data_IF_340724361990
#
_entry.id   IF_340724361990
#
_cell.length_a   1.000
_cell.length_b   1.000
_cell.length_c   1.000
_cell.angle_alpha   90.00
_cell.angle_beta   90.00
_cell.angle_gamma   90.00
#
_symmetry.space_group_name_H-M   'P 1'
#
loop_
_entity.id
_entity.type
_entity.pdbx_description
1 polymer ?
#
# COMPACT_ATOMS: atom_id res chain seq x y z
N UNK A 1 20.63 9.16 8.95
CA UNK A 1 22.33 8.20 9.39
C UNK A 1 21.87 7.52 7.81
N UNK A 2 23.01 7.61 6.79
CA UNK A 2 22.87 6.98 5.27
C UNK A 2 22.30 5.58 5.38
N UNK A 3 22.26 5.17 4.22
CA UNK A 3 21.65 4.37 3.89
C UNK A 3 22.60 2.72 4.25
N UNK A 4 22.35 1.92 4.42
CA UNK A 4 23.54 0.19 5.05
C UNK A 4 22.87 -0.37 4.20
N UNK A 5 24.12 -1.04 3.20
CA UNK A 5 23.96 -2.34 2.60
C UNK A 5 23.79 -3.59 3.43
N UNK A 6 22.90 -4.53 2.82
CA UNK A 6 22.92 -5.70 3.67
C UNK A 6 22.83 -6.76 2.41
N UNK A 7 23.29 -7.60 2.86
CA UNK A 7 23.86 -9.10 2.24
C UNK A 7 23.42 -9.39 1.63
N UNK A 8 23.08 -9.76 0.10
CA UNK A 8 21.73 -11.03 -0.91
C UNK A 8 21.73 -9.71 -2.08
N UNK A 9 21.00 -10.42 -2.86
CA UNK A 9 20.46 -9.59 -4.05
C UNK A 9 18.89 -10.19 -4.05
N UNK A 10 18.08 -8.74 -4.45
CA UNK A 10 16.88 -9.27 -4.68
C UNK A 10 16.05 -8.22 -5.66
N UNK A 11 14.99 -8.54 -6.44
CA UNK A 11 14.58 -7.98 -7.00
C UNK A 11 13.11 -7.26 -6.58
N UNK A 12 12.32 -7.74 -5.53
CA UNK A 12 11.65 -7.16 -5.08
C UNK A 12 11.65 -7.74 -4.02
N UNK A 13 11.03 -6.54 -2.65
CA UNK A 13 10.74 -7.14 -1.18
C UNK A 13 9.79 -6.29 -0.22
N UNK A 14 9.01 -6.70 0.43
CA UNK A 14 7.89 -6.19 1.09
C UNK A 14 8.44 -6.52 3.03
N UNK A 15 7.70 -5.73 3.27
CA UNK A 15 8.19 -5.01 4.84
C UNK A 15 7.05 -5.06 5.85
N UNK A 16 6.46 -5.57 6.77
CA UNK A 16 5.47 -5.63 7.78
C UNK A 16 6.02 -5.05 9.02
N UNK A 17 5.31 -5.28 10.11
CA UNK A 17 5.59 -4.46 11.52
C UNK A 17 6.85 -5.95 12.05
N UNK A 18 7.48 -4.89 12.52
CA UNK A 18 8.55 -5.70 13.08
C UNK A 18 10.32 -5.92 12.85
N UNK A 19 9.72 -5.27 11.47
CA UNK A 19 10.94 -5.75 10.73
C UNK A 19 10.53 -6.91 10.25
N UNK A 20 9.25 -7.72 9.65
CA UNK A 20 9.07 -8.42 9.17
C UNK A 20 9.15 -8.46 7.83
N UNK A 21 10.71 -8.91 7.38
CA UNK A 21 10.99 -8.55 5.54
C UNK A 21 10.64 -9.92 5.21
N UNK A 22 10.69 -9.87 4.08
CA UNK A 22 10.19 -10.91 3.03
C UNK A 22 10.69 -10.29 1.24
N UNK A 23 11.62 -10.85 0.60
CA UNK A 23 12.16 -11.01 -0.39
C UNK A 23 11.99 -11.65 -1.62
N UNK A 24 12.28 -11.56 -2.55
CA UNK A 24 12.42 -12.41 -3.93
C UNK A 24 13.00 -12.11 -4.70
N UNK A 25 13.82 -12.64 -5.06
CA UNK A 25 15.15 -12.93 -6.71
C UNK A 25 14.86 -13.18 -7.42
N UNK A 26 15.75 -12.70 -8.71
CA UNK A 26 15.74 -12.74 -10.17
C UNK A 26 15.31 -14.24 -10.60
N UNK A 27 15.81 -15.25 -9.55
CA UNK A 27 15.61 -16.47 -10.16
C UNK A 27 14.38 -16.82 -9.35
N UNK A 28 13.55 -16.73 -9.30
CA UNK A 28 12.15 -16.34 -8.22
C UNK A 28 12.46 -17.47 -6.95
N UNK A 29 13.66 -17.44 -6.12
CA UNK A 29 13.88 -17.75 -5.03
C UNK A 29 13.44 -16.71 -3.99
N UNK A 30 12.58 -17.57 -2.98
CA UNK A 30 11.79 -16.77 -1.74
C UNK A 30 12.66 -16.48 -0.59
N UNK A 31 12.81 -15.20 -0.06
CA UNK A 31 13.56 -15.38 1.09
C UNK A 31 13.09 -14.33 2.57
N UNK A 32 13.40 -14.73 3.84
CA UNK A 32 12.80 -14.25 4.84
C UNK A 32 13.76 -13.71 5.48
N UNK A 33 14.07 -12.10 5.96
CA UNK A 33 14.87 -11.66 6.89
C UNK A 33 14.71 -12.09 8.70
N UNK A 34 15.84 -12.94 8.67
CA UNK A 34 15.80 -13.52 10.25
C UNK A 34 16.85 -13.05 10.54
N UNK A 35 17.10 -12.61 12.01
CA UNK A 35 18.49 -12.41 12.79
C UNK A 35 19.35 -11.81 11.67
N UNK A 36 19.28 -10.71 11.39
CA UNK A 36 20.32 -10.19 10.10
C UNK A 36 20.72 -10.75 9.01
N UNK A 37 19.97 -12.01 8.73
CA UNK A 37 20.84 -12.87 7.60
C UNK A 37 18.58 -13.48 6.84
N UNK A 38 19.30 -13.06 5.47
CA UNK A 38 18.35 -14.24 4.85
C UNK A 38 18.20 -15.51 4.61
N UNK A 39 17.19 -15.86 5.10
CA UNK A 39 17.07 -17.10 4.95
C UNK A 39 15.61 -17.83 3.50
N UNK A 40 16.06 -18.73 3.20
CA UNK A 40 15.66 -18.99 1.45
C UNK A 40 14.41 -19.83 2.20
N UNK A 41 13.32 -19.98 1.72
CA UNK A 41 11.97 -20.44 2.39
C UNK A 41 11.55 -21.12 0.85
N UNK A 42 11.27 -22.63 0.97
CA UNK A 42 11.52 -22.90 0.00
C UNK A 42 10.05 -22.72 -0.52
N UNK A 43 9.72 -22.78 -2.53
CA UNK A 43 8.92 -22.08 -3.19
C UNK A 43 9.19 -21.30 -4.11
N UNK A 44 8.88 -20.78 -5.36
CA UNK A 44 9.04 -20.09 -6.61
C UNK A 44 8.21 -18.74 -6.28
N UNK A 45 8.36 -17.44 -6.38
CA UNK A 45 7.69 -16.34 -6.55
C UNK A 45 8.48 -15.21 -7.28
N UNK A 46 7.59 -14.31 -7.66
CA UNK A 46 7.90 -13.19 -8.57
C UNK A 46 7.69 -11.93 -7.66
N UNK A 47 6.59 -12.17 -6.85
CA UNK A 47 6.11 -10.72 -6.19
C UNK A 47 6.10 -11.96 -4.52
N UNK A 48 6.12 -10.51 -2.99
CA UNK A 48 6.04 -11.40 -2.36
C UNK A 48 5.41 -9.84 -1.33
N UNK A 49 4.23 -9.97 -0.60
CA UNK A 49 3.68 -9.54 0.21
C UNK A 49 3.54 -9.23 1.79
N UNK A 50 2.99 -8.31 2.65
CA UNK A 50 3.65 -8.97 4.15
C UNK A 50 2.72 -7.43 4.77
N UNK A 51 1.26 -8.61 5.18
CA UNK A 51 0.42 -7.50 6.28
C UNK A 51 1.02 -7.55 7.41
N UNK A 52 0.72 -6.01 8.15
CA UNK A 52 1.48 -5.69 9.25
C UNK A 52 1.32 -6.90 10.30
N UNK A 53 0.04 -8.18 10.24
CA UNK A 53 -0.22 -8.76 10.85
C UNK A 53 0.28 -10.34 10.98
N UNK A 54 1.51 -10.09 9.74
CA UNK A 54 2.60 -11.14 9.34
C UNK A 54 2.00 -12.17 8.33
N UNK A 55 1.20 -11.89 8.05
CA UNK A 55 0.26 -12.69 6.85
C UNK A 55 1.28 -12.65 5.46
N UNK A 56 1.63 -13.72 4.84
CA UNK A 56 2.45 -13.65 3.85
C UNK A 56 1.93 -13.65 2.52
N UNK A 57 1.82 -13.29 1.37
CA UNK A 57 1.48 -13.54 0.03
C UNK A 57 2.14 -13.35 -0.77
N UNK A 58 2.49 -14.53 -1.72
CA UNK A 58 2.92 -13.90 -3.27
C UNK A 58 2.66 -14.65 -4.35
N UNK A 59 2.56 -14.17 -5.45
CA UNK A 59 2.49 -14.59 -6.87
C UNK A 59 3.63 -14.76 -6.98
N UNK A 60 3.48 -16.28 -8.18
CA UNK A 60 4.48 -16.61 -8.72
C UNK A 60 4.61 -16.63 -10.39
N UNK A 61 5.34 -16.85 -10.87
CA UNK A 61 5.46 -16.39 -12.49
C UNK A 61 4.75 -17.02 -13.45
N UNK A 62 3.40 -17.63 -12.76
CA UNK A 62 2.40 -18.41 -13.61
C UNK A 62 0.97 -17.52 -13.18
N UNK A 63 1.13 -16.55 -11.99
CA UNK A 63 0.16 -15.68 -11.62
C UNK A 63 -0.39 -16.60 -10.97
N UNK A 64 0.23 -17.67 -10.08
CA UNK A 64 -0.59 -18.12 -8.88
C UNK A 64 -0.29 -17.38 -7.52
N UNK A 65 -1.63 -17.58 -6.75
CA UNK A 65 -1.43 -16.88 -5.53
C UNK A 65 -1.58 -17.71 -4.89
N UNK A 66 -0.48 -17.50 -3.57
CA UNK A 66 0.08 -18.63 -2.49
C UNK A 66 -0.28 -17.95 -1.22
N UNK A 67 -0.64 -18.42 -0.23
CA UNK A 67 -0.55 -17.79 1.40
C UNK A 67 0.42 -18.64 2.13
N UNK A 68 1.20 -18.16 3.22
CA UNK A 68 1.87 -18.94 4.09
C UNK A 68 0.84 -18.70 5.67
N UNK A 69 1.02 -20.69 5.61
CA UNK A 69 0.65 -20.75 6.59
C UNK A 69 0.88 -22.02 7.20
N UNK A 70 1.59 -21.74 8.47
CA UNK A 70 1.91 -23.04 9.39
C UNK A 70 3.09 -23.53 8.42
N UNK A 71 4.02 -22.39 8.67
CA UNK A 71 5.63 -23.51 7.40
C UNK A 71 5.10 -23.95 6.09
N UNK A 72 3.90 -24.03 5.27
CA UNK A 72 3.72 -23.95 4.06
C UNK A 72 2.63 -23.40 3.43
N UNK A 73 3.04 -23.34 2.02
CA UNK A 73 2.53 -22.18 0.81
C UNK A 73 0.61 -23.11 0.36
N UNK A 74 0.05 -22.48 1.05
CA UNK A 74 -1.32 -22.73 0.62
C UNK A 74 -2.18 -21.68 -0.91
N UNK A 75 -2.24 -22.53 -1.59
CA UNK A 75 -2.21 -22.05 -3.06
C UNK A 75 -4.16 -21.37 -2.91
N UNK A 76 -4.29 -20.29 -3.05
CA UNK A 76 -5.44 -19.61 -2.81
C UNK A 76 -6.22 -19.86 -4.58
N UNK A 77 -7.33 -20.24 -4.73
CA UNK A 77 -8.33 -20.39 -6.29
C UNK A 77 -8.73 -19.23 -6.11
N UNK A 78 -8.52 -18.58 -7.37
CA UNK A 78 -9.51 -17.98 -7.94
C UNK A 78 -9.54 -17.27 -9.47
N UNK A 79 -10.04 -17.65 -10.14
CA UNK A 79 -9.35 -17.92 -11.62
C UNK A 79 -9.47 -16.27 -11.76
N UNK A 80 -7.90 -15.74 -12.04
CA UNK A 80 -7.55 -14.85 -13.02
C UNK A 80 -6.80 -15.82 -14.18
N UNK A 81 -7.83 -15.83 -14.99
CA UNK A 81 -7.44 -16.61 -16.33
C UNK A 81 -6.13 -15.30 -17.71
N UNK A 82 -4.98 -15.70 -17.22
CA UNK A 82 -4.18 -15.30 -18.09
C UNK A 82 -3.43 -13.93 -18.15
N UNK A 83 -2.31 -14.10 -18.46
CA UNK A 83 -1.30 -13.04 -19.14
C UNK A 83 -0.60 -11.89 -18.37
N UNK A 84 0.63 -12.03 -18.43
CA UNK A 84 1.99 -10.71 -18.04
C UNK A 84 1.80 -9.69 -16.91
N UNK A 85 2.56 -8.96 -16.95
CA UNK A 85 2.59 -7.83 -16.00
C UNK A 85 2.21 -8.03 -14.43
N UNK A 86 3.19 -8.55 -13.87
CA UNK A 86 3.24 -8.24 -12.21
C UNK A 86 2.13 -7.68 -11.69
N UNK A 87 1.35 -8.52 -10.77
CA UNK A 87 0.44 -8.72 -9.51
C UNK A 87 1.39 -7.76 -8.60
N UNK A 88 1.01 -6.57 -8.60
CA UNK A 88 2.06 -5.47 -8.02
C UNK A 88 2.16 -5.43 -6.32
N UNK A 89 1.38 -6.03 -5.85
CA UNK A 89 1.48 -6.22 -3.93
C UNK A 89 0.02 -6.77 -3.58
N UNK A 90 0.05 -7.74 -2.86
CA UNK A 90 -0.80 -7.98 -1.71
C UNK A 90 -0.31 -7.84 -0.62
N UNK A 91 -1.12 -6.64 0.02
CA UNK A 91 -0.27 -6.13 1.56
C UNK A 91 -1.89 -6.05 2.04
N UNK A 92 -2.45 -6.42 2.93
CA UNK A 92 -3.49 -6.70 4.17
C UNK A 92 -3.86 -7.47 4.84
N UNK A 93 -4.37 -7.08 5.96
CA UNK A 93 -4.66 -7.72 7.38
C UNK A 93 -5.45 -9.20 6.61
N UNK A 94 -6.10 -10.22 7.55
CA UNK A 94 -7.05 -10.64 7.46
C UNK A 94 -8.29 -10.24 6.47
N UNK A 95 -8.41 -9.16 6.53
CA UNK A 95 -9.36 -8.20 5.80
C UNK A 95 -9.62 -7.59 4.74
N UNK A 96 -8.36 -6.97 4.30
CA UNK A 96 -8.14 -6.31 3.69
C UNK A 96 -6.80 -6.63 2.25
N UNK A 97 -7.66 -7.55 1.17
CA UNK A 97 -6.13 -7.55 0.24
C UNK A 97 -6.72 -7.49 -1.36
N UNK A 98 -5.56 -6.21 -2.01
CA UNK A 98 -5.64 -5.55 -3.05
C UNK A 98 -4.83 -6.56 -3.99
N UNK A 99 -4.96 -5.88 -5.42
CA UNK A 99 -4.08 -6.77 -6.29
C UNK A 99 -4.13 -6.12 -7.75
N UNK A 100 -3.21 -5.87 -8.51
CA UNK A 100 -3.64 -5.79 -9.74
C UNK A 100 -3.30 -6.35 -10.93
N UNK A 101 -3.88 -6.61 -12.05
CA UNK A 101 -3.40 -7.79 -13.13
C UNK A 101 -2.18 -6.96 -14.31
N UNK A 102 -1.93 -7.64 -15.29
CA UNK A 102 -1.46 -6.95 -16.42
C UNK A 102 -2.13 -6.41 -17.46
N UNK A 103 -3.57 -6.26 -17.45
CA UNK A 103 -4.13 -5.58 -17.57
C UNK A 103 -5.13 -4.01 -17.01
N UNK A 104 -3.93 -3.97 -16.84
CA UNK A 104 -3.87 -3.00 -15.28
C UNK A 104 -5.84 -3.13 -14.13
N UNK A 105 -5.94 -3.82 -14.59
CA UNK A 105 -7.74 -4.09 -13.78
C UNK A 105 -7.46 -4.49 -12.27
N UNK A 106 -8.03 -3.91 -11.26
CA UNK A 106 -7.75 -3.84 -9.87
C UNK A 106 -8.93 -4.57 -9.15
N UNK A 107 -8.38 -5.68 -8.10
CA UNK A 107 -9.10 -6.18 -7.53
C UNK A 107 -9.05 -5.82 -6.39
N UNK A 108 -10.01 -5.92 -5.42
CA UNK A 108 -10.30 -6.33 -4.11
C UNK A 108 -10.55 -7.84 -3.35
N UNK A 109 -10.43 -7.90 -1.91
CA UNK A 109 -10.71 -8.79 -1.59
C UNK A 109 -11.41 -8.37 -0.21
N UNK A 110 -12.45 -8.64 0.44
CA UNK A 110 -12.83 -8.85 1.49
C UNK A 110 -13.09 -10.08 2.43
N UNK A 111 -12.23 -9.95 3.44
CA UNK A 111 -12.48 -11.52 4.24
C UNK A 111 -11.51 -12.21 3.97
N UNK A 112 -10.01 -12.04 3.82
CA UNK A 112 -8.77 -12.95 3.61
C UNK A 112 -8.73 -14.26 4.15
N UNK A 113 -9.54 -14.59 5.15
CA UNK A 113 -9.70 -16.05 5.36
C UNK A 113 -10.01 -17.34 3.98
N UNK A 114 -9.10 -18.55 4.57
CA UNK A 114 -8.74 -19.40 4.01
C UNK A 114 -9.69 -20.46 3.21
N UNK A 115 -10.93 -19.79 4.14
CA UNK A 115 -12.02 -21.35 4.27
C UNK A 115 -13.51 -20.60 3.60
N UNK A 116 -13.80 -20.43 3.06
CA UNK A 116 -15.44 -19.74 2.65
C UNK A 116 -15.22 -20.15 1.06
N UNK A 117 -16.42 -21.02 0.68
CA UNK A 117 -16.96 -21.53 -0.52
C UNK A 117 -17.31 -20.10 -1.71
N UNK A 118 -17.42 -18.63 -0.70
CA UNK A 118 -17.63 -17.53 -1.39
C UNK A 118 -17.04 -16.62 -1.66
N UNK A 119 -15.36 -16.85 -2.05
CA UNK A 119 -14.71 -15.60 -2.36
C UNK A 119 -14.70 -14.86 -3.70
N UNK A 120 -15.14 -14.03 -3.81
CA UNK A 120 -15.19 -13.10 -5.12
C UNK A 120 -14.69 -12.21 -5.04
N UNK A 121 -13.04 -12.10 -5.71
CA UNK A 121 -12.82 -10.81 -6.49
C UNK A 121 -13.43 -10.18 -7.19
N UNK A 122 -13.51 -9.03 -6.49
CA UNK A 122 -14.50 -7.79 -6.54
C UNK A 122 -13.70 -6.44 -7.69
N UNK A 123 -13.57 -6.56 -8.70
CA UNK A 123 -13.09 -5.33 -9.51
C UNK A 123 -13.02 -4.44 -9.50
N UNK A 124 -12.31 -3.68 -9.00
CA UNK A 124 -12.40 -1.87 -8.84
C UNK A 124 -12.31 -0.87 -10.29
N UNK A 125 -12.85 0.17 -10.79
CA UNK A 125 -12.56 0.91 -11.80
C UNK A 125 -11.60 1.66 -11.62
N UNK A 126 -11.18 1.48 -12.45
CA UNK A 126 -9.41 2.38 -12.37
C UNK A 126 -8.43 1.20 -13.63
N UNK A 127 -6.97 2.01 -13.86
CA UNK A 127 -6.10 1.11 -14.56
C UNK A 127 -4.48 1.55 -13.46
N UNK A 128 -4.14 0.53 -13.15
CA UNK A 128 -3.09 0.90 -11.70
C UNK A 128 -1.70 -0.63 -12.56
N UNK A 129 -0.91 -0.03 -12.86
CA UNK A 129 0.17 -0.79 -12.73
C UNK A 129 1.03 -1.50 -11.59
N UNK A 130 0.86 -0.42 -10.32
CA UNK A 130 1.17 -0.76 -9.04
C UNK A 130 -0.14 -0.30 -7.94
N UNK A 131 -0.42 -0.92 -6.66
CA UNK A 131 -0.97 -0.71 -6.06
C UNK A 131 -0.18 -1.85 -4.69
N UNK A 132 -0.10 -0.48 -3.45
CA UNK A 132 0.02 -0.63 -2.25
C UNK A 132 -1.09 -0.07 -0.88
N UNK A 133 -0.95 -1.21 -0.01
CA UNK A 133 -2.38 -1.15 0.49
C UNK A 133 -1.66 -1.31 1.82
N UNK A 134 -2.14 -0.84 3.14
CA UNK A 134 -1.75 -0.94 4.31
C UNK A 134 -2.93 -1.53 5.56
N UNK A 135 -2.58 -1.98 6.60
CA UNK A 135 -3.57 -2.46 7.65
C UNK A 135 -5.01 -1.38 7.95
N UNK A 136 -4.73 0.03 7.75
CA UNK A 136 -5.63 0.61 8.20
C UNK A 136 -6.63 1.32 7.06
N UNK A 137 -6.01 0.23 6.04
CA UNK A 137 -7.03 0.53 5.16
C UNK A 137 -7.11 1.38 3.99
N UNK A 138 -5.40 2.30 4.01
CA UNK A 138 -5.15 3.04 3.31
C UNK A 138 -4.53 2.19 1.72
N UNK A 139 -4.75 3.08 0.75
CA UNK A 139 -4.54 2.45 -0.69
C UNK A 139 -4.05 3.20 -1.50
N UNK A 140 -2.95 3.54 -2.18
CA UNK A 140 -2.58 3.98 -2.97
C UNK A 140 -1.80 3.64 -4.49
N UNK A 141 -1.95 3.79 -5.55
CA UNK A 141 -1.72 2.94 -6.44
C UNK A 141 -0.77 3.80 -7.78
N UNK A 142 -0.09 3.83 -8.49
CA UNK A 142 0.32 4.09 -9.51
C UNK A 142 -0.14 4.07 -11.31
N UNK A 143 -0.52 4.43 -12.16
CA UNK A 143 -0.58 4.05 -13.31
C UNK A 143 0.05 3.55 -14.57
N UNK A 144 -0.14 2.91 -15.40
CA UNK A 144 1.17 2.97 -16.60
C UNK A 144 1.18 4.19 -17.07
N UNK A 145 1.08 5.37 -16.77
CA UNK A 145 1.00 6.73 -17.10
C UNK A 145 2.13 7.51 -16.08
N UNK A 146 2.33 6.61 -15.53
CA UNK A 146 3.20 7.07 -14.07
C UNK A 146 2.13 7.98 -12.89
N UNK A 147 0.99 8.29 -13.46
CA UNK A 147 0.10 9.19 -12.79
C UNK A 147 -0.32 8.56 -11.01
N UNK A 148 -0.09 9.12 -10.09
CA UNK A 148 -0.28 8.60 -8.74
C UNK A 148 -1.85 8.74 -8.29
N UNK A 149 -2.65 7.46 -7.95
CA UNK A 149 -3.83 7.61 -7.22
C UNK A 149 -3.78 7.32 -5.38
N UNK A 150 -4.53 7.92 -5.19
CA UNK A 150 -4.89 7.01 -3.36
C UNK A 150 -6.47 6.80 -3.30
N UNK A 151 -6.78 5.97 -2.68
CA UNK A 151 -8.13 5.14 -2.75
C UNK A 151 -8.81 5.97 -1.67
N UNK A 152 -10.26 6.31 -2.00
CA UNK A 152 -11.11 7.32 -1.55
C UNK A 152 -12.31 6.33 -0.98
N UNK A 153 -12.35 4.96 -0.70
CA UNK A 153 -13.28 4.00 -0.04
C UNK A 153 -14.19 4.00 -1.58
N UNK A 154 -14.38 4.74 -2.23
CA UNK A 154 -15.36 4.80 -3.75
C UNK A 154 -14.99 4.91 -4.90
N UNK A 155 -13.86 5.81 -4.48
CA UNK A 155 -12.97 6.13 -5.63
C UNK A 155 -11.80 6.33 -5.94
N UNK A 156 -11.40 6.57 -7.31
CA UNK A 156 -9.59 6.88 -7.10
C UNK A 156 -9.12 8.58 -7.29
N UNK A 157 -8.85 9.27 -5.92
CA UNK A 157 -7.99 10.47 -6.30
C UNK A 157 -6.78 10.68 -7.04
N UNK A 158 -6.43 11.50 -8.27
CA UNK A 158 -5.18 11.63 -8.55
C UNK A 158 -4.35 12.50 -7.37
N UNK A 159 -3.68 12.19 -7.10
CA UNK A 159 -2.67 12.68 -6.20
C UNK A 159 -1.34 13.53 -7.10
N UNK A 160 -0.55 14.71 -7.26
CA UNK A 160 0.00 15.57 -8.37
C UNK A 160 1.76 14.29 -7.95
N UNK A 161 2.59 15.02 -9.04
CA UNK A 161 3.44 13.57 -9.00
C UNK A 161 3.23 12.18 -10.34
N UNK A 162 5.04 11.99 -10.01
CA UNK A 162 5.07 10.56 -11.09
C UNK A 162 6.07 9.92 -10.50
N UNK A 163 5.25 8.67 -9.96
CA UNK A 163 6.13 7.32 -9.88
C UNK A 163 5.73 6.15 -10.62
N UNK A 164 6.85 5.32 -10.51
CA UNK A 164 6.55 3.87 -11.03
C UNK A 164 6.37 2.30 -10.42
N UNK A 165 6.57 3.03 -8.78
CA UNK A 165 6.54 2.33 -7.86
C UNK A 165 5.94 3.14 -6.38
N UNK A 166 4.94 2.60 -5.67
CA UNK A 166 4.33 2.74 -4.68
C UNK A 166 4.17 1.77 -3.40
N UNK A 167 4.70 1.92 -1.87
CA UNK A 167 4.52 1.72 -0.83
C UNK A 167 3.86 1.98 0.27
N UNK A 168 3.32 1.53 0.93
CA UNK A 168 2.09 1.95 1.99
C UNK A 168 1.97 1.20 3.13
N UNK A 169 2.40 1.80 4.29
CA UNK A 169 2.90 0.84 5.74
C UNK A 169 1.21 1.63 6.49
N UNK A 170 1.32 3.12 6.19
CA UNK A 170 0.06 3.60 6.79
C UNK A 170 -0.46 4.51 6.37
N UNK A 171 -1.55 5.65 6.63
CA UNK A 171 -1.32 6.93 6.25
C UNK A 171 -0.81 7.46 6.32
N UNK A 172 0.18 7.49 7.38
CA UNK A 172 2.00 8.72 7.60
C UNK A 172 2.88 8.27 7.01
N UNK A 173 2.82 7.01 6.53
CA UNK A 173 4.13 5.90 5.96
C UNK A 173 3.74 5.42 4.42
N UNK A 174 3.90 6.92 3.52
CA UNK A 174 3.61 6.53 2.18
C UNK A 174 5.27 6.53 1.24
N UNK A 175 6.23 5.80 0.90
CA UNK A 175 6.94 5.90 -0.07
C UNK A 175 6.54 5.70 -1.72
N UNK A 176 7.67 6.17 -2.13
CA UNK A 176 7.90 5.72 -3.45
C UNK A 176 8.72 6.11 -4.48
N UNK A 177 9.05 5.06 -5.58
CA UNK A 177 10.15 5.95 -6.70
C UNK A 177 9.65 6.19 -7.97
N UNK A 178 10.28 6.77 -8.74
CA UNK A 178 9.90 7.35 -10.04
C UNK A 178 11.03 6.61 -10.91
N UNK A 179 10.64 7.42 -12.16
CA UNK A 179 11.31 6.83 -13.23
C UNK A 179 13.23 7.10 -12.92
N UNK A 180 13.94 8.05 -12.83
CA UNK A 180 14.72 8.66 -12.23
C UNK A 180 15.69 7.67 -11.27
N UNK A 181 14.73 6.39 -10.74
CA UNK A 181 15.41 5.93 -9.53
C UNK A 181 15.07 6.92 -8.42
N UNK A 182 14.33 7.95 -8.23
CA UNK A 182 14.41 8.88 -7.20
C UNK A 182 13.49 8.98 -6.35
N UNK A 183 13.82 8.46 -5.15
CA UNK A 183 12.98 7.93 -4.20
C UNK A 183 12.15 9.07 -3.34
N UNK A 184 10.63 9.01 -2.88
CA UNK A 184 10.00 10.14 -2.52
C UNK A 184 9.46 9.84 -1.37
N UNK A 185 8.96 10.83 -0.43
CA UNK A 185 7.95 9.97 0.84
C UNK A 185 6.85 11.04 0.68
N UNK A 186 5.62 10.42 1.00
CA UNK A 186 4.43 11.53 1.26
C UNK A 186 4.03 11.90 2.41
N UNK A 187 4.18 13.11 2.71
CA UNK A 187 3.93 13.89 4.13
C UNK A 187 3.56 15.64 3.76
N UNK A 188 2.49 15.85 5.08
CA UNK A 188 1.88 16.75 4.66
C UNK A 188 1.04 17.54 3.70
N UNK A 189 0.25 16.19 2.57
CA UNK A 189 0.29 16.44 1.12
C UNK A 189 0.57 16.50 -0.01
N UNK A 190 2.15 16.62 0.08
CA UNK A 190 3.27 16.86 -0.35
C UNK A 190 4.45 15.99 -0.36
N UNK A 191 4.85 15.96 -1.83
CA UNK A 191 6.65 14.72 -1.98
C UNK A 191 7.46 15.20 -1.99
N UNK A 192 8.31 14.80 -0.93
CA UNK A 192 9.76 15.14 -0.28
C UNK A 192 10.64 14.08 -0.67
N UNK A 193 11.64 14.60 -1.20
CA UNK A 193 12.87 13.79 -2.18
C UNK A 193 13.37 13.19 -1.11
N UNK A 194 13.67 12.03 -0.87
CA UNK A 194 15.04 11.71 -0.04
C UNK A 194 16.25 11.42 -0.96
N UNK A 195 17.15 11.40 -0.10
CA UNK A 195 18.54 10.72 -0.39
C UNK A 195 18.71 9.11 -1.06
N UNK A 196 19.47 8.93 -2.11
CA UNK A 196 19.89 7.78 -2.50
C UNK A 196 19.00 7.32 -3.95
N UNK A 197 19.06 6.36 -4.81
CA UNK A 197 18.95 6.03 -6.19
C UNK A 197 18.30 4.27 -6.03
N UNK A 198 17.10 4.14 -5.88
CA UNK A 198 16.56 2.95 -6.08
C UNK A 198 15.75 2.54 -6.54
N UNK A 199 15.59 1.21 -7.58
CA UNK A 199 13.94 1.24 -8.82
C UNK A 199 13.04 0.50 -7.52
N UNK A 200 13.13 0.35 -6.28
CA UNK A 200 11.84 -0.40 -5.64
C UNK A 200 12.47 -0.09 -4.31
N UNK A 201 11.51 0.41 -3.19
CA UNK A 201 11.43 0.84 -1.81
C UNK A 201 10.46 0.40 -1.04
N UNK A 202 10.11 -0.25 -0.15
CA UNK A 202 9.12 -0.32 0.83
C UNK A 202 9.62 0.87 1.85
N UNK A 203 8.67 0.48 3.29
CA UNK A 203 8.61 1.09 4.44
C UNK A 203 7.87 0.23 5.19
N UNK A 204 8.69 -0.23 6.29
CA UNK A 204 7.89 -0.65 8.06
C UNK A 204 6.98 0.18 8.24
N UNK A 205 5.73 -0.15 9.20
CA UNK A 205 4.79 0.79 9.95
C UNK A 205 6.02 1.32 10.87
N UNK A 206 7.33 0.62 11.68
CA UNK A 206 8.11 1.21 12.32
C UNK A 206 8.79 2.35 11.77
N UNK A 207 9.05 2.58 10.63
CA UNK A 207 9.86 3.61 9.83
C UNK A 207 11.35 3.18 9.28
N UNK A 208 11.20 1.78 9.09
CA UNK A 208 12.14 1.36 8.66
C UNK A 208 12.32 1.34 7.29
N UNK A 209 13.03 1.79 6.48
CA UNK A 209 13.04 1.82 4.88
C UNK A 209 14.01 0.91 4.44
N UNK A 210 13.65 0.25 3.65
CA UNK A 210 14.23 -0.79 2.36
C UNK A 210 14.34 -0.30 0.93
N UNK A 211 15.73 -0.66 0.54
CA UNK A 211 15.91 -0.04 -0.79
C UNK A 211 16.49 -1.12 -1.89
N UNK A 212 15.63 -1.10 -2.39
CA UNK A 212 16.23 -2.28 -4.14
C UNK A 212 17.23 -1.72 -5.31
N UNK A 213 18.81 -1.19 -5.45
CA UNK A 213 19.32 -1.19 -6.71
C UNK A 213 19.10 -1.41 -7.53
N UNK A 214 19.36 -0.72 -9.10
CA UNK A 214 19.60 -1.42 -10.14
C UNK A 214 20.47 -2.72 -10.09
N UNK A 215 21.50 -2.97 -9.61
CA UNK A 215 22.25 -3.96 -9.75
C UNK A 215 21.60 -5.48 -8.15
N UNK A 216 20.08 -4.75 -8.14
CA UNK A 216 19.47 -6.29 -7.04
C UNK A 216 19.93 -5.95 -5.61
N UNK A 217 21.59 -4.95 -5.57
CA UNK A 217 21.83 -4.63 -4.12
C UNK A 217 20.61 -3.93 -3.42
N UNK A 218 20.82 -4.55 -2.02
CA UNK A 218 19.87 -4.21 -0.45
C UNK A 218 20.65 -3.16 0.47
N UNK A 219 19.53 -2.24 0.03
CA UNK A 219 20.11 -0.80 1.93
C UNK A 219 18.64 -1.06 2.45
N UNK A 220 18.95 -0.84 3.90
CA UNK A 220 18.28 -0.42 4.91
C UNK A 220 18.46 0.85 5.24
N UNK A 221 17.90 1.22 5.90
CA UNK A 221 17.93 2.55 6.46
C UNK A 221 16.75 3.31 7.46
N UNK A 222 17.10 3.52 8.97
CA UNK A 222 16.58 4.00 9.67
C UNK A 222 16.59 5.44 10.37
N UNK A 223 15.79 6.40 9.74
CA UNK A 223 15.88 7.79 10.14
C UNK A 223 14.45 8.17 10.59
N UNK A 224 14.97 9.42 11.21
CA UNK A 224 13.62 10.00 11.63
C UNK A 224 12.83 10.56 10.50
N UNK A 225 12.25 9.63 9.84
CA UNK A 225 11.94 10.14 8.97
C UNK A 225 11.00 11.70 9.16
N UNK A 226 10.51 12.21 8.04
CA UNK A 226 9.91 13.56 7.93
C UNK A 226 8.45 13.15 8.57
N UNK A 227 8.39 13.72 9.75
CA UNK A 227 7.35 13.38 10.83
C UNK A 227 6.57 14.80 10.51
N UNK A 228 5.19 14.41 11.00
CA UNK A 228 3.91 15.26 11.14
C UNK A 228 4.38 16.19 11.66
N UNK A 229 4.93 16.29 12.82
CA UNK A 229 5.76 16.96 14.37
C UNK A 229 6.39 18.56 13.50
N UNK A 230 7.59 18.60 12.14
CA UNK A 230 8.06 19.96 12.44
C UNK A 230 7.23 21.17 11.98
N UNK A 231 5.84 21.02 11.63
CA UNK A 231 5.02 22.17 11.10
C UNK A 231 4.99 22.95 12.65
N UNK A 232 5.56 22.75 14.17
CA UNK A 232 5.20 23.74 15.20
C UNK A 232 6.37 24.27 15.86
N UNK A 233 7.51 24.19 15.35
CA UNK A 233 8.55 24.15 16.00
C UNK A 233 9.93 25.26 15.31
N UNK A 234 9.18 26.21 14.95
CA UNK A 234 9.72 27.56 14.49
C UNK A 234 9.11 28.82 14.79
N UNK A 235 9.11 28.83 16.40
CA UNK A 235 9.68 30.08 16.29
C UNK A 235 10.52 30.61 17.01
N UNK A 236 11.44 30.87 16.11
CA UNK A 236 12.96 31.32 16.89
C UNK A 236 12.31 32.95 17.44
N UNK A 237 12.57 33.11 18.44
CA UNK A 237 12.68 33.94 19.42
C UNK A 237 13.73 35.12 18.97
N UNK A 238 13.67 36.33 18.23
CA UNK A 238 13.95 37.27 18.00
C UNK A 238 13.06 38.69 18.95
N UNK A 239 13.75 38.60 20.14
CA UNK A 239 13.90 39.79 20.80
C UNK A 239 13.61 41.20 20.48
N UNK A 240 12.72 41.99 19.92
CA UNK A 240 12.58 43.22 19.72
C UNK A 240 10.81 43.82 20.18
N UNK A 241 11.04 45.10 21.37
CA UNK A 241 9.92 45.05 22.01
C UNK A 241 8.96 46.32 21.26
N UNK A 242 8.55 46.91 21.15
CA UNK A 242 7.09 47.87 21.95
C UNK A 242 5.69 47.51 21.52
N UNK A 243 4.78 47.73 22.91
CA UNK A 243 4.18 48.61 22.69
C UNK A 243 2.22 48.51 22.05
N UNK A 244 1.46 47.80 22.79
CA UNK A 244 -0.14 48.08 22.64
C UNK A 244 -1.08 47.93 22.14
N UNK A 245 -2.29 47.07 22.50
CA UNK A 245 -3.40 47.13 22.44
C UNK A 245 -4.43 45.91 22.10
N UNK A 246 -5.02 45.41 22.85
CA UNK A 246 -6.85 45.06 22.82
C UNK A 246 -6.99 43.81 21.84
N UNK A 247 -7.51 42.96 22.47
CA UNK A 247 -8.86 42.90 22.15
C UNK A 247 -9.26 41.31 20.83
N UNK A 248 -9.44 40.39 21.50
CA UNK A 248 -10.82 39.88 22.16
C UNK A 248 -10.81 38.44 21.75
N UNK A 249 -11.08 37.70 22.70
CA UNK A 249 -11.72 36.45 23.06
C UNK A 249 -12.90 35.26 21.72
N UNK A 250 -12.82 34.98 20.97
CA UNK A 250 -13.72 33.84 20.90
C UNK A 250 -13.97 32.73 20.60
N UNK A 251 -14.79 32.10 21.94
CA UNK A 251 -14.87 30.29 21.79
C UNK A 251 -15.54 29.95 20.55
N UNK A 252 -15.35 29.09 20.00
CA UNK A 252 -15.94 28.41 18.59
C UNK A 252 -16.65 27.33 19.23
N UNK A 253 -17.88 27.47 19.46
CA UNK A 253 -18.83 26.21 20.37
C UNK A 253 -19.14 25.25 18.70
N UNK A 254 -18.45 24.27 18.69
CA UNK A 254 -18.13 23.00 17.91
C UNK A 254 -20.40 22.18 17.63
N UNK A 255 -21.00 22.64 17.49
CA UNK A 255 -22.43 22.41 16.70
C UNK A 255 -21.91 20.98 16.15
N UNK A 256 -22.44 19.32 16.98
CA UNK A 256 -22.54 18.38 16.22
C UNK A 256 -23.95 18.26 15.70
N UNK A 257 -23.94 18.18 13.77
CA UNK A 257 -25.08 17.92 13.54
C UNK A 257 -24.53 17.04 12.56
N UNK A 258 -24.21 15.24 12.75
CA UNK A 258 -23.34 14.45 11.62
C UNK A 258 -23.54 13.54 11.56
N UNK A 259 -24.90 12.59 11.99
CA UNK A 259 -25.50 11.70 11.80
C UNK A 259 -26.55 10.90 11.75
N UNK A 260 -27.20 11.65 11.19
CA UNK A 260 -28.70 11.59 10.76
C UNK A 260 -28.42 11.43 9.37
N UNK A 261 -27.89 12.23 8.64
CA UNK A 261 -27.38 12.23 7.03
C UNK A 261 -26.59 10.87 6.65
N UNK A 262 -25.80 10.52 7.13
CA UNK A 262 -24.93 9.02 7.08
C UNK A 262 -26.00 7.84 6.90
N UNK A 263 -26.60 7.38 7.77
CA UNK A 263 -27.68 6.89 7.70
C UNK A 263 -28.69 6.28 6.71
N UNK A 264 -28.99 7.59 6.01
CA UNK A 264 -29.81 8.02 5.18
C UNK A 264 -29.47 7.61 3.92
N UNK A 265 -27.92 7.66 3.52
CA UNK A 265 -27.24 8.11 2.29
C UNK A 265 -26.89 6.71 2.37
N UNK A 266 -26.63 5.67 3.07
CA UNK A 266 -25.89 4.68 3.24
C UNK A 266 -27.45 3.68 2.71
N UNK A 267 -28.81 4.04 3.39
CA UNK A 267 -30.25 2.97 3.22
C UNK A 267 -30.39 3.37 1.31
N UNK A 268 -30.31 4.73 1.13
CA UNK A 268 -30.71 4.65 -0.45
C UNK A 268 -29.55 3.92 -0.98
N UNK A 269 -28.29 3.85 -1.02
CA UNK A 269 -26.92 2.88 -1.93
C UNK A 269 -27.48 1.43 -1.81
N UNK A 270 -28.09 1.31 -0.78
CA UNK A 270 -28.51 0.17 -0.45
C UNK A 270 -29.47 -0.95 -1.75
N UNK A 271 -30.55 0.17 -1.57
CA UNK A 271 -31.86 -0.11 -2.23
C UNK A 271 -31.81 -0.13 -3.39
N UNK A 272 -31.17 0.76 -4.33
CA UNK A 272 -29.90 1.17 -5.40
C UNK A 272 -29.57 -0.39 -6.20
N UNK A 273 -28.98 -0.65 -5.26
CA UNK A 273 -27.89 -2.00 -5.79
C UNK A 273 -28.80 -2.79 -5.72
N UNK A 274 -30.14 -3.23 -4.61
CA UNK A 274 -30.82 -4.52 -4.79
C UNK A 274 -31.72 -4.22 -5.59
N UNK A 275 -32.13 -2.89 -6.34
CA UNK A 275 -32.78 -2.94 -7.36
C UNK A 275 -32.30 -3.22 -8.65
N UNK A 276 -30.84 -3.07 -8.63
CA UNK A 276 -30.58 -3.47 -10.07
C UNK A 276 -29.99 -4.73 -10.26
N UNK A 277 -29.49 -5.46 -9.24
CA UNK A 277 -29.78 -6.85 -9.78
C UNK A 277 -31.22 -7.43 -9.60
N UNK A 278 -32.48 -7.50 -9.13
CA UNK A 278 -33.40 -7.72 -9.24
C UNK A 278 -33.96 -7.97 -10.44
N UNK A 279 -33.64 -6.80 -11.71
CA UNK A 279 -33.85 -6.17 -13.05
C UNK A 279 -32.59 -6.91 -13.68
N UNK A 280 -31.63 -7.97 -13.56
CA UNK A 280 -30.85 -8.69 -14.03
C UNK A 280 -31.26 -10.35 -14.22
N UNK A 281 -31.75 -10.58 -13.04
CA UNK A 281 -32.07 -11.91 -13.25
C UNK A 281 -33.14 -12.14 -13.60
N UNK A 282 -34.35 -11.71 -14.54
CA UNK A 282 -35.49 -11.48 -14.87
C UNK A 282 -35.07 -11.25 -16.25
N UNK A 283 -33.85 -11.32 -16.99
CA UNK A 283 -33.83 -11.46 -18.25
C UNK A 283 -32.58 -12.97 -19.07
N UNK A 284 -32.76 -13.94 -18.18
CA UNK A 284 -32.21 -15.12 -18.63
C UNK A 284 -33.47 -16.19 -18.09
N UNK A 285 -34.25 -16.30 -18.93
CA UNK A 285 -35.16 -17.31 -19.03
C UNK A 285 -36.24 -16.87 -20.29
N UNK A 286 -35.85 -17.50 -21.31
CA UNK A 286 -36.83 -17.69 -22.56
C UNK A 286 -35.63 -17.77 -23.50
#
# INVERSE_FOLDING_TARGET
MGWQKVDGLLTQLAVGRGNNVWGVNAQDNIFRYINGTWRQVQGAATYVGVGADGTVWVVNRLNQIFTWVDYAWIQIFGSLVQISGKLLLIVGDKTHVWGVNNASVIYFRINGDINTNNLIWTPVFGSLIDVSVASDGTVWGVSSTHDIYKWAGYDWIQVGGKLKQIYVSSRDLIVGVNDNNEIFQYVNNTWHQLDGSFRYVAISIDGILWGINNGSEIFTRQDNLISQIDSNNNSQTINHGTNDSQSNSNIIIGLAMGLGLTIIIFSIAILIIVRHYKKASILRVT
#
